data_IF_447420015845
#
_entry.id   IF_447420015845
#
_cell.length_a   1.000
_cell.length_b   1.000
_cell.length_c   1.000
_cell.angle_alpha   90.00
_cell.angle_beta   90.00
_cell.angle_gamma   90.00
#
_symmetry.space_group_name_H-M   'P 1'
#
loop_
_entity.id
_entity.type
_entity.pdbx_description
1 polymer ?
#
# COMPACT_ATOMS: atom_id res chain seq x y z
N UNK A 1 21.60 5.36 9.28
CA UNK A 1 21.04 4.84 10.87
C UNK A 1 19.75 4.85 10.79
N UNK A 2 19.14 4.72 10.47
CA UNK A 2 17.44 5.35 10.06
C UNK A 2 16.27 3.44 10.26
N UNK A 3 17.33 2.77 10.88
CA UNK A 3 16.29 1.52 11.10
C UNK A 3 15.77 1.60 12.11
N UNK A 4 16.09 2.74 13.23
CA UNK A 4 15.32 2.85 14.79
C UNK A 4 13.91 3.27 14.87
N UNK A 5 13.70 3.72 13.58
CA UNK A 5 11.88 4.47 14.14
C UNK A 5 10.99 3.81 13.37
N UNK A 6 11.34 2.68 13.01
CA UNK A 6 10.19 1.56 12.29
C UNK A 6 10.62 0.30 12.68
N UNK A 7 9.47 -0.80 13.57
CA UNK A 7 10.26 -2.23 13.35
C UNK A 7 9.66 -2.77 12.08
N UNK A 8 10.66 -3.77 11.25
CA UNK A 8 10.17 -3.79 10.17
C UNK A 8 8.55 -4.17 9.87
N UNK A 9 8.07 -4.90 10.69
CA UNK A 9 6.46 -5.34 10.40
C UNK A 9 5.48 -3.95 10.43
N UNK A 10 6.22 -2.77 10.97
CA UNK A 10 5.56 -1.74 10.44
C UNK A 10 5.83 -1.18 9.21
N UNK A 11 6.88 -0.99 9.01
CA UNK A 11 7.36 -0.74 7.36
C UNK A 11 6.52 -1.86 6.67
N UNK A 12 6.35 -3.07 6.53
CA UNK A 12 5.47 -4.12 5.60
C UNK A 12 3.76 -3.20 6.04
N UNK A 13 3.00 -2.89 7.22
CA UNK A 13 2.10 -2.36 7.62
C UNK A 13 1.76 -1.05 6.75
N UNK A 14 3.27 0.01 6.43
CA UNK A 14 2.62 1.25 6.42
C UNK A 14 2.56 0.91 4.12
N UNK A 15 3.69 0.24 4.15
CA UNK A 15 3.18 -0.51 2.38
C UNK A 15 2.18 -1.21 2.36
N UNK A 16 1.43 -1.74 3.10
CA UNK A 16 0.01 -2.54 2.93
C UNK A 16 -1.14 -1.20 3.05
N UNK A 17 -1.07 -0.57 4.01
CA UNK A 17 -2.00 0.45 3.65
C UNK A 17 -1.94 1.66 2.76
N UNK A 18 -0.71 1.82 1.85
CA UNK A 18 -0.50 2.86 0.62
C UNK A 18 -1.01 2.01 -0.35
N UNK A 19 -0.64 0.50 -0.28
CA UNK A 19 -1.16 -0.22 -1.37
C UNK A 19 -2.56 -0.14 -1.70
N UNK A 20 -3.18 -0.38 -0.16
CA UNK A 20 -4.66 -0.46 -0.54
C UNK A 20 -5.57 0.60 -0.92
N UNK A 21 -4.95 1.74 -0.09
CA UNK A 21 -5.45 3.40 -1.02
C UNK A 21 -4.78 3.33 -2.18
N UNK A 22 -3.99 3.37 -2.81
CA UNK A 22 -3.67 3.94 -3.93
C UNK A 22 -4.02 2.91 -5.34
N UNK A 23 -3.67 1.06 -4.64
CA UNK A 23 -4.52 0.56 -5.69
C UNK A 23 -6.00 0.62 -5.97
N UNK A 24 -6.41 1.19 -4.76
CA UNK A 24 -7.75 1.84 -4.76
C UNK A 24 -8.22 2.64 -6.08
N UNK A 25 -7.27 3.73 -5.70
CA UNK A 25 -7.40 4.73 -6.91
C UNK A 25 -7.03 4.59 -8.36
N UNK A 26 -6.36 3.24 -8.54
CA UNK A 26 -6.12 3.25 -9.89
C UNK A 26 -6.99 2.88 -10.72
N UNK A 27 -8.40 2.06 -9.88
CA UNK A 27 -9.67 2.17 -10.68
C UNK A 27 -10.13 3.34 -11.30
N UNK A 28 -10.21 4.44 -10.56
CA UNK A 28 -11.03 5.88 -10.84
C UNK A 28 -9.80 6.80 -11.88
N UNK A 29 -8.69 6.14 -11.70
CA UNK A 29 -7.68 6.71 -12.57
C UNK A 29 -8.35 6.30 -14.09
N UNK A 30 -8.04 4.69 -14.22
CA UNK A 30 -8.51 4.19 -15.09
C UNK A 30 -9.66 4.42 -15.94
N UNK A 31 -11.00 4.88 -14.99
CA UNK A 31 -11.68 5.41 -15.68
C UNK A 31 -11.78 6.65 -16.06
N UNK A 32 -11.35 7.56 -15.66
CA UNK A 32 -10.94 8.89 -15.96
C UNK A 32 -10.33 8.92 -17.46
N UNK A 33 -9.12 7.95 -17.51
CA UNK A 33 -8.55 8.11 -19.10
C UNK A 33 -8.61 6.95 -20.15
N UNK A 34 -9.73 6.37 -19.36
CA UNK A 34 -10.28 5.12 -20.52
C UNK A 34 -9.31 4.07 -20.90
N UNK A 35 -7.90 4.05 -20.04
CA UNK A 35 -7.09 3.34 -20.11
C UNK A 35 -7.17 2.47 -18.81
N UNK A 36 -6.67 0.97 -19.10
CA UNK A 36 -6.22 0.21 -17.74
C UNK A 36 -4.95 0.98 -17.09
N UNK A 37 -5.31 0.99 -15.84
CA UNK A 37 -3.51 1.81 -14.57
C UNK A 37 -3.99 1.10 -13.39
N UNK A 38 -2.49 -0.03 -13.70
CA UNK A 38 -2.31 -0.54 -12.23
C UNK A 38 -0.98 0.18 -11.76
N UNK A 39 -1.78 0.26 -10.02
CA UNK A 39 -0.29 1.13 -8.96
C UNK A 39 -0.34 -0.18 -8.31
N UNK A 40 1.18 -0.35 -8.35
CA UNK A 40 1.48 -1.34 -7.88
C UNK A 40 2.80 -1.52 -6.56
N UNK A 41 2.76 -2.49 -5.58
CA UNK A 41 4.09 -3.32 -4.85
C UNK A 41 4.73 -1.71 -4.21
N UNK A 42 4.53 -1.08 -3.23
CA UNK A 42 5.27 -0.52 -2.55
C UNK A 42 6.69 -0.40 -1.81
N UNK A 43 7.31 0.04 -2.06
CA UNK A 43 8.66 -0.38 -1.38
C UNK A 43 9.09 1.20 -0.58
N UNK A 44 8.96 0.74 0.59
CA UNK A 44 8.75 1.63 1.99
C UNK A 44 10.35 1.73 2.50
N UNK A 45 11.04 3.27 2.45
CA UNK A 45 12.20 3.56 2.94
C UNK A 45 11.61 4.72 4.22
N UNK A 46 12.64 4.32 5.34
CA UNK A 46 13.05 5.36 6.22
C UNK A 46 14.21 6.44 5.10
N UNK A 47 14.17 7.72 5.41
CA UNK A 47 15.53 8.08 4.89
C UNK A 47 15.71 9.80 5.59
N UNK A 48 16.81 10.33 5.94
CA UNK A 48 16.62 11.63 6.84
C UNK A 48 15.98 12.65 4.43
N UNK A 49 15.87 13.90 5.84
CA UNK A 49 15.50 14.67 4.43
C UNK A 49 17.03 15.17 3.63
N UNK A 50 18.12 15.24 4.57
CA UNK A 50 19.39 15.55 4.06
C UNK A 50 20.04 14.80 2.66
N UNK A 51 19.41 13.56 3.34
CA UNK A 51 20.00 12.36 2.14
C UNK A 51 18.78 11.92 1.58
N UNK A 52 17.68 12.47 1.11
CA UNK A 52 16.46 12.21 0.13
C UNK A 52 16.98 13.03 -0.96
N UNK A 53 16.84 12.07 -2.37
CA UNK A 53 16.70 12.36 -3.67
C UNK A 53 15.52 11.83 -4.35
N UNK A 54 15.55 12.40 -5.38
CA UNK A 54 14.10 12.15 -6.31
C UNK A 54 14.77 10.85 -7.44
N UNK A 55 16.59 10.33 -6.96
CA UNK A 55 16.92 9.07 -8.29
C UNK A 55 16.33 9.32 -9.98
N UNK A 56 15.50 8.27 -9.95
CA UNK A 56 14.86 8.68 -11.30
C UNK A 56 14.12 9.22 -11.67
N UNK A 57 13.36 10.06 -10.87
CA UNK A 57 12.12 10.33 -10.83
C UNK A 57 12.30 12.06 -11.78
N UNK A 58 13.79 12.28 -11.93
CA UNK A 58 14.18 13.78 -12.29
C UNK A 58 13.89 13.67 -13.94
N UNK A 59 12.87 14.85 -14.40
CA UNK A 59 12.75 16.18 -13.93
C UNK A 59 11.33 15.89 -13.10
N UNK A 60 10.72 15.88 -12.13
CA UNK A 60 10.17 15.83 -11.23
C UNK A 60 8.43 17.21 -10.74
N UNK A 61 7.08 16.50 -10.68
CA UNK A 61 6.71 17.21 -10.50
C UNK A 61 6.17 17.11 -9.15
N UNK A 62 5.76 17.83 -8.62
CA UNK A 62 5.22 17.43 -6.98
C UNK A 62 3.64 17.79 -6.75
N UNK A 63 2.81 16.82 -6.19
CA UNK A 63 1.51 17.30 -5.67
C UNK A 63 1.47 17.35 -4.18
N UNK A 64 1.00 17.98 -3.57
CA UNK A 64 0.76 18.66 -2.32
C UNK A 64 -0.69 18.32 -2.02
N UNK A 65 -0.75 16.98 -1.24
CA UNK A 65 -2.29 17.01 -0.62
C UNK A 65 -1.91 17.09 0.91
N UNK A 66 -2.98 17.84 1.83
CA UNK A 66 -3.10 18.09 2.93
C UNK A 66 -4.26 17.20 3.79
N UNK A 67 -4.04 16.32 4.56
CA UNK A 67 -5.09 15.98 5.24
C UNK A 67 -5.82 16.98 6.12
N UNK A 68 -6.93 17.13 6.17
CA UNK A 68 -8.21 18.08 6.62
C UNK A 68 -9.13 17.44 7.82
N UNK A 69 -9.51 16.01 7.79
CA UNK A 69 -9.90 15.16 8.45
C UNK A 69 -9.64 14.19 8.81
N UNK A 70 -9.25 13.69 10.10
CA UNK A 70 -9.24 12.15 10.11
C UNK A 70 -7.71 11.48 10.45
N UNK A 71 -6.53 12.38 9.79
CA UNK A 71 -5.45 12.32 9.85
C UNK A 71 -4.94 13.46 9.60
N UNK A 72 -3.43 14.14 10.32
CA UNK A 72 -2.81 15.10 10.83
C UNK A 72 -1.38 15.09 9.22
N UNK A 73 -1.38 15.87 8.97
CA UNK A 73 -0.11 16.30 8.41
C UNK A 73 -0.12 16.24 6.54
N UNK A 74 0.51 16.43 5.79
CA UNK A 74 0.85 16.34 4.19
C UNK A 74 1.09 15.19 3.47
N UNK A 75 0.75 14.68 2.37
CA UNK A 75 1.30 13.67 1.47
C UNK A 75 1.53 14.45 0.05
N UNK A 76 3.39 14.27 -0.09
CA UNK A 76 3.53 14.90 -1.24
C UNK A 76 3.56 13.80 -2.39
N UNK A 77 2.99 13.69 -3.23
CA UNK A 77 3.33 13.01 -4.39
C UNK A 77 4.41 13.39 -5.47
N UNK A 78 5.31 12.33 -6.01
CA UNK A 78 6.69 13.01 -7.01
C UNK A 78 6.86 12.41 -8.13
N UNK A 79 5.83 12.44 -8.98
CA UNK A 79 6.29 12.27 -10.84
C UNK A 79 7.12 12.57 -11.44
N UNK A 80 7.64 11.78 -12.34
CA UNK A 80 8.23 12.24 -13.21
C UNK A 80 7.43 13.44 -14.55
N UNK A 81 7.98 14.61 -14.84
CA UNK A 81 7.37 15.28 -16.11
C UNK A 81 6.70 14.84 -17.52
N UNK A 82 7.30 13.87 -17.35
CA UNK A 82 7.34 13.06 -18.93
C UNK A 82 6.17 12.00 -18.58
N UNK A 83 5.95 11.41 -17.28
CA UNK A 83 4.49 10.93 -16.77
C UNK A 83 3.24 11.53 -16.92
N UNK A 84 3.45 12.47 -16.23
CA UNK A 84 2.40 13.80 -16.00
C UNK A 84 2.07 14.13 -17.93
N UNK A 85 2.90 14.73 -18.59
CA UNK A 85 3.04 14.83 -19.84
C UNK A 85 1.60 13.49 -20.58
N UNK A 86 2.46 12.49 -20.24
CA UNK A 86 1.51 10.69 -20.95
C UNK A 86 -0.03 11.17 -20.52
N UNK A 87 -0.52 10.99 -19.27
CA UNK A 87 -1.42 11.50 -18.43
C UNK A 87 -2.24 12.59 -18.85
N UNK A 88 -1.57 13.63 -19.51
CA UNK A 88 -2.08 14.73 -19.75
C UNK A 88 -2.63 14.91 -21.20
N UNK A 89 -2.36 14.06 -21.81
CA UNK A 89 -1.76 13.91 -23.38
C UNK A 89 -3.41 12.95 -23.50
N UNK A 90 -2.84 11.48 -22.48
CA UNK A 90 -4.79 10.71 -22.73
C UNK A 90 -5.69 11.40 -22.33
N UNK A 91 -5.83 12.57 -21.36
CA UNK A 91 -7.19 12.89 -20.96
C UNK A 91 -7.52 13.96 -22.27
N UNK A 92 -6.42 14.82 -22.60
CA UNK A 92 -6.94 15.55 -23.51
C UNK A 92 -7.15 15.14 -24.89
N UNK A 93 -6.89 13.69 -25.30
CA UNK A 93 -6.51 13.19 -26.80
C UNK A 93 -5.50 14.26 -27.72
N UNK A 94 -4.33 14.44 -26.98
CA UNK A 94 -3.33 15.08 -27.53
C UNK A 94 -1.97 14.16 -27.59
N UNK A 95 -0.66 14.15 -28.15
CA UNK A 95 0.40 13.43 -28.49
C UNK A 95 1.68 14.77 -28.99
N UNK A 96 1.44 15.11 -27.25
CA UNK A 96 2.60 16.42 -28.05
C UNK A 96 3.73 15.78 -27.38
N UNK A 97 4.81 16.33 -28.45
CA UNK A 97 6.52 16.16 -28.21
C UNK A 97 6.79 16.23 -26.63
N UNK A 98 7.47 15.66 -25.89
CA UNK A 98 8.22 16.15 -24.83
C UNK A 98 8.57 17.50 -24.87
N UNK A 99 9.63 17.92 -25.63
CA UNK A 99 10.26 18.68 -26.07
C UNK A 99 9.41 20.44 -25.89
N UNK A 100 8.00 19.84 -26.34
CA UNK A 100 6.87 21.16 -26.58
C UNK A 100 5.76 21.34 -25.27
N UNK A 101 6.35 19.86 -24.19
CA UNK A 101 5.37 20.31 -23.42
C UNK A 101 5.39 21.29 -22.08
N UNK A 102 4.23 22.13 -22.16
CA UNK A 102 4.72 23.21 -21.08
C UNK A 102 3.65 23.06 -20.37
N UNK A 103 4.10 23.20 -18.67
CA UNK A 103 3.58 23.14 -17.54
C UNK A 103 2.96 24.45 -17.29
N UNK A 104 1.36 24.86 -18.68
CA UNK A 104 0.98 26.06 -18.37
C UNK A 104 -0.64 25.90 -17.38
N UNK A 105 -1.61 26.37 -17.36
CA UNK A 105 -2.44 27.28 -16.63
C UNK A 105 -3.51 25.39 -16.83
N UNK A 106 -3.37 25.35 -18.22
CA UNK A 106 -4.37 24.21 -19.06
C UNK A 106 -3.97 23.22 -18.67
N UNK A 107 -2.50 22.48 -19.18
CA UNK A 107 -1.88 21.00 -18.44
C UNK A 107 -1.89 20.65 -17.08
N UNK A 108 -2.05 21.80 -16.20
CA UNK A 108 -1.62 21.59 -14.29
C UNK A 108 -3.10 21.68 -14.43
N UNK A 109 -4.10 22.24 -14.86
CA UNK A 109 -5.54 21.80 -14.36
C UNK A 109 -6.06 19.85 -14.79
N UNK A 110 -5.58 20.03 -16.34
CA UNK A 110 -5.62 18.59 -16.44
C UNK A 110 -5.06 17.26 -15.29
N UNK A 111 -3.64 17.83 -15.23
CA UNK A 111 -2.70 17.19 -14.21
C UNK A 111 -3.80 17.12 -12.85
N UNK A 112 -3.94 18.26 -12.32
CA UNK A 112 -4.83 18.27 -11.08
C UNK A 112 -6.05 17.61 -10.91
N UNK A 113 -6.80 17.47 -12.03
CA UNK A 113 -8.12 16.78 -12.15
C UNK A 113 -7.46 15.38 -11.44
N UNK A 114 -6.80 14.52 -12.65
CA UNK A 114 -6.45 13.51 -12.43
C UNK A 114 -5.67 13.07 -11.43
N UNK A 115 -4.99 13.75 -10.41
CA UNK A 115 -4.61 13.73 -9.46
C UNK A 115 -5.90 13.72 -8.01
N UNK A 116 -6.92 14.67 -8.10
CA UNK A 116 -8.37 14.55 -7.50
C UNK A 116 -8.93 13.90 -7.36
N UNK A 117 -9.29 12.89 -8.57
CA UNK A 117 -9.67 11.80 -8.87
C UNK A 117 -9.02 10.87 -8.07
N UNK A 118 -7.80 10.56 -8.16
CA UNK A 118 -6.80 9.52 -7.74
C UNK A 118 -6.83 9.69 -5.97
N UNK A 119 -6.27 10.79 -5.90
CA UNK A 119 -6.79 11.18 -4.62
C UNK A 119 -7.71 10.91 -3.24
N UNK A 120 -8.92 11.63 -3.87
CA UNK A 120 -10.34 11.22 -3.76
C UNK A 120 -10.64 9.68 -3.50
N UNK A 121 -10.42 8.76 -3.87
CA UNK A 121 -10.36 7.65 -4.41
C UNK A 121 -9.44 6.86 -3.16
N UNK A 122 -8.19 7.25 -2.78
CA UNK A 122 -7.39 6.63 -1.93
C UNK A 122 -7.94 7.16 -0.70
N UNK A 123 -8.29 8.58 -0.21
CA UNK A 123 -8.67 8.83 0.75
C UNK A 123 -10.07 8.08 1.42
N UNK A 124 -10.99 7.62 0.27
CA UNK A 124 -12.18 6.90 0.42
C UNK A 124 -11.78 5.56 1.15
N UNK A 125 -10.87 5.13 0.76
CA UNK A 125 -9.88 3.70 0.80
C UNK A 125 -9.35 3.46 2.44
N UNK A 126 -9.28 5.15 2.99
CA UNK A 126 -8.43 5.20 3.97
C UNK A 126 -9.50 5.49 4.99
N UNK A 127 -10.74 5.81 4.11
CA UNK A 127 -11.48 6.05 5.82
C UNK A 127 -12.18 4.45 6.27
N UNK A 128 -12.62 3.71 4.54
CA UNK A 128 -13.18 2.56 5.13
C UNK A 128 -11.92 1.59 6.15
N UNK A 129 -10.68 1.71 5.69
CA UNK A 129 -9.68 1.01 6.65
C UNK A 129 -9.84 1.31 7.77
N UNK A 130 -9.33 2.92 8.21
CA UNK A 130 -9.06 3.19 9.32
C UNK A 130 -10.71 3.37 10.08
N UNK A 131 -11.99 3.19 9.45
CA UNK A 131 -13.04 3.08 10.20
C UNK A 131 -13.68 4.65 10.58
N UNK A 132 -12.76 5.63 9.93
CA UNK A 132 -13.33 6.80 10.24
C UNK A 132 -13.07 7.39 9.22
N UNK A 133 -13.45 8.84 8.96
CA UNK A 133 -13.66 9.69 7.72
C UNK A 133 -12.31 10.13 7.85
N UNK A 134 -11.79 10.25 6.54
CA UNK A 134 -10.89 10.78 6.24
C UNK A 134 -11.04 12.14 4.71
N UNK A 135 -10.94 13.21 4.71
CA UNK A 135 -10.38 14.36 4.39
C UNK A 135 -9.50 15.03 3.73
N UNK A 136 -9.41 15.31 2.50
CA UNK A 136 -8.00 15.74 2.09
C UNK A 136 -8.66 17.16 1.58
N UNK A 137 -7.30 17.60 1.32
CA UNK A 137 -7.68 19.21 0.67
C UNK A 137 -7.65 19.01 -0.66
N UNK A 138 -7.79 20.06 -1.64
CA UNK A 138 -7.42 20.12 -3.01
C UNK A 138 -6.36 20.18 -2.91
N UNK A 139 -5.54 19.00 -4.16
CA UNK A 139 -4.08 19.04 -4.89
C UNK A 139 -3.15 20.30 -5.38
N UNK A 140 -2.35 20.29 -4.88
CA UNK A 140 -2.11 21.65 -5.50
C UNK A 140 -0.34 21.30 -5.76
N UNK A 141 -0.06 21.49 -7.15
CA UNK A 141 0.66 21.18 -8.30
C UNK A 141 1.82 22.21 -8.05
N UNK A 142 3.23 21.72 -8.04
CA UNK A 142 4.29 23.03 -8.15
C UNK A 142 5.39 21.86 -8.83
N UNK A 143 6.50 22.64 -9.75
CA UNK A 143 7.58 22.36 -10.36
C UNK A 143 8.56 21.87 -9.31
N UNK A 144 9.37 20.74 -9.54
CA UNK A 144 10.63 20.10 -8.31
C UNK A 144 11.90 20.78 -9.74
N UNK A 145 12.33 21.74 -9.50
CA UNK A 145 13.59 21.81 -10.90
C UNK A 145 14.92 21.87 -10.07
N UNK A 146 14.37 22.56 -8.29
CA UNK A 146 15.60 22.57 -7.39
C UNK A 146 15.46 21.27 -6.38
N UNK A 147 16.48 20.19 -5.80
CA UNK A 147 16.30 19.75 -4.80
C UNK A 147 16.45 20.25 -3.76
N UNK A 148 17.27 21.21 -3.50
CA UNK A 148 17.79 21.51 -2.08
C UNK A 148 16.24 22.75 -1.70
N UNK A 149 15.64 23.74 -2.49
CA UNK A 149 14.62 24.62 -2.41
C UNK A 149 13.22 23.45 -2.15
N UNK A 150 13.27 22.11 -2.82
CA UNK A 150 12.11 21.58 -2.50
C UNK A 150 12.26 21.05 -0.77
N UNK A 151 13.32 20.65 -0.68
CA UNK A 151 13.46 19.86 0.88
C UNK A 151 13.58 21.25 2.11
N UNK A 152 13.76 22.62 1.49
CA UNK A 152 13.66 23.61 2.38
C UNK A 152 12.09 23.78 2.42
N UNK A 153 11.40 23.72 1.27
CA UNK A 153 9.99 24.77 1.40
C UNK A 153 9.00 23.55 1.47
N UNK A 154 9.23 22.41 1.04
CA UNK A 154 7.72 21.85 0.64
C UNK A 154 7.81 20.62 1.61
N UNK A 155 9.46 19.99 1.98
CA UNK A 155 9.05 18.97 2.78
C UNK A 155 8.39 18.40 3.72
N UNK A 156 7.40 17.30 4.35
CA UNK A 156 6.57 17.51 5.50
C UNK A 156 7.14 18.22 6.99
N UNK A 157 8.72 17.90 6.73
CA UNK A 157 9.39 18.18 7.86
C UNK A 157 11.03 19.31 7.41
N UNK A 158 11.28 20.18 8.11
CA UNK A 158 12.49 20.56 8.16
C UNK A 158 13.72 19.87 7.88
N UNK A 159 14.18 18.72 8.75
CA UNK A 159 15.03 17.92 8.63
C UNK A 159 14.94 17.03 10.05
N UNK A 160 15.67 15.79 9.45
CA UNK A 160 15.26 14.02 10.05
C UNK A 160 14.66 13.35 9.40
N UNK A 161 13.91 12.11 9.91
CA UNK A 161 13.53 11.37 9.22
C UNK A 161 12.30 11.45 8.53
N UNK A 162 11.70 10.82 7.46
CA UNK A 162 10.79 10.69 6.24
C UNK A 162 10.53 9.55 6.18
N UNK A 163 9.32 9.31 5.69
CA UNK A 163 8.62 8.11 4.95
C UNK A 163 8.62 7.99 3.52
N UNK A 164 9.45 7.43 2.65
CA UNK A 164 9.41 7.97 1.30
C UNK A 164 8.98 6.22 1.08
N UNK A 165 7.72 6.41 -0.30
CA UNK A 165 7.20 5.21 -0.62
C UNK A 165 7.24 5.09 -2.04
N UNK A 166 7.50 3.85 -2.72
CA UNK A 166 7.77 4.27 -4.18
C UNK A 166 6.95 3.61 -4.88
N UNK A 167 6.05 3.62 -5.67
CA UNK A 167 5.39 2.31 -6.44
C UNK A 167 5.41 2.72 -7.65
N UNK A 168 5.00 1.30 -8.65
CA UNK A 168 5.08 0.66 -9.95
C UNK A 168 4.24 1.45 -10.15
N UNK A 169 3.56 2.20 -11.29
CA UNK A 169 2.70 2.60 -12.50
C UNK A 169 2.60 2.41 -13.64
N UNK A 170 1.73 1.72 -14.05
CA UNK A 170 1.56 1.55 -15.66
C UNK A 170 0.80 2.10 -16.31
N UNK A 171 0.05 2.37 -18.04
CA UNK A 171 -1.06 2.72 -18.11
C UNK A 171 -0.66 1.87 -19.45
N UNK A 172 -1.78 0.64 -20.16
CA UNK A 172 -2.44 0.17 -20.70
C UNK A 172 -1.21 0.74 -21.67
N UNK A 173 -0.61 0.00 -22.45
CA UNK A 173 -0.08 0.41 -24.30
C UNK A 173 0.62 2.38 -24.03
N UNK A 174 0.80 2.36 -23.00
CA UNK A 174 1.03 4.26 -23.03
C UNK A 174 2.10 4.07 -21.86
N UNK A 175 2.36 4.18 -20.52
CA UNK A 175 2.86 4.22 -20.02
C UNK A 175 3.69 3.08 -19.31
N UNK A 176 4.79 3.26 -18.61
CA UNK A 176 5.66 1.88 -17.32
C UNK A 176 6.12 2.51 -16.34
N UNK A 177 6.46 3.60 -15.52
CA UNK A 177 6.99 4.06 -14.78
C UNK A 177 7.05 4.03 -13.16
N UNK A 178 7.49 5.02 -12.51
CA UNK A 178 7.50 4.96 -10.85
C UNK A 178 7.26 6.14 -10.39
N UNK A 179 6.93 6.42 -9.72
CA UNK A 179 6.62 7.23 -8.41
C UNK A 179 6.06 7.31 -6.99
N UNK A 180 6.77 8.56 -6.67
CA UNK A 180 7.01 8.28 -4.94
C UNK A 180 6.07 9.30 -4.25
N UNK A 181 5.60 8.81 -2.94
CA UNK A 181 4.95 9.41 -1.96
C UNK A 181 6.00 9.18 -0.87
N UNK A 182 6.24 11.10 -0.26
CA UNK A 182 6.77 11.22 0.46
C UNK A 182 5.91 11.82 1.82
N UNK A 183 5.55 11.36 3.15
CA UNK A 183 4.74 11.72 4.11
C UNK A 183 5.64 11.97 5.86
N UNK A 184 5.57 12.29 6.82
CA UNK A 184 5.98 12.64 7.59
C UNK A 184 6.01 11.07 8.38
N UNK A 185 7.20 10.97 9.58
CA UNK A 185 6.56 10.15 10.58
C UNK A 185 5.59 9.61 10.93
N UNK A 186 5.26 10.83 11.43
CA UNK A 186 4.29 11.14 12.63
C UNK A 186 3.05 10.80 11.90
N UNK A 187 2.62 11.05 10.47
CA UNK A 187 1.50 10.63 9.55
C UNK A 187 1.62 9.17 9.28
N UNK A 188 3.04 8.50 9.23
CA UNK A 188 3.06 7.24 8.99
C UNK A 188 2.75 6.02 9.85
N UNK A 189 3.21 6.49 11.31
CA UNK A 189 2.86 6.43 12.74
C UNK A 189 0.75 6.18 12.70
N UNK A 190 0.44 7.50 11.96
CA UNK A 190 -1.25 7.60 12.61
C UNK A 190 -1.54 6.44 11.52
N UNK A 191 -1.09 6.30 10.13
CA UNK A 191 -1.96 5.09 9.44
C UNK A 191 -1.74 3.86 9.98
N UNK A 192 -0.45 3.50 10.49
CA UNK A 192 -0.35 1.98 10.88
C UNK A 192 -0.43 2.02 12.38
N UNK A 193 -1.21 3.06 12.97
CA UNK A 193 -2.08 2.96 14.62
C UNK A 193 -3.51 1.91 14.45
N UNK A 194 -3.95 2.36 13.15
CA UNK A 194 -5.05 1.50 12.64
C UNK A 194 -5.22 -0.17 12.52
N UNK A 195 -4.02 -0.70 12.82
CA UNK A 195 -3.84 -1.97 12.32
C UNK A 195 -3.25 -2.77 14.47
N UNK A 196 -3.57 -1.80 14.80
CA UNK A 196 -3.12 -2.16 16.84
C UNK A 196 -1.58 -2.82 17.07
N UNK A 197 -0.86 -2.07 16.27
CA UNK A 197 0.32 -2.47 16.56
C UNK A 197 1.24 -1.92 17.39
N UNK A 198 0.55 -1.16 18.19
CA UNK A 198 1.22 -0.57 19.70
C UNK A 198 1.19 -1.22 20.49
N UNK A 199 0.62 -2.20 20.63
CA UNK A 199 0.60 -3.57 21.39
C UNK A 199 1.84 -4.08 21.81
N UNK A 200 2.61 -3.40 22.67
CA UNK A 200 3.95 -3.87 23.70
C UNK A 200 4.23 -4.98 22.92
N UNK A 201 5.79 -4.54 23.55
CA UNK A 201 6.81 -5.36 23.75
C UNK A 201 6.47 -6.87 24.17
N UNK A 202 5.70 -7.69 22.87
CA UNK A 202 5.47 -9.13 23.42
C UNK A 202 6.76 -9.63 23.88
N UNK A 203 7.39 -9.53 25.06
CA UNK A 203 8.66 -10.37 25.82
C UNK A 203 8.24 -11.45 25.34
N UNK A 204 9.01 -12.41 24.57
CA UNK A 204 9.28 -13.39 23.95
C UNK A 204 9.25 -14.42 25.67
N UNK A 205 8.41 -14.71 26.01
CA UNK A 205 9.15 -15.92 27.23
C UNK A 205 10.59 -16.61 26.79
N UNK A 206 11.63 -16.29 27.72
CA UNK A 206 13.01 -16.48 27.26
C UNK A 206 12.86 -18.11 27.42
N UNK A 207 13.35 -19.01 26.54
CA UNK A 207 13.10 -20.43 26.32
C UNK A 207 13.68 -20.99 28.00
N UNK A 208 12.58 -21.76 28.50
CA UNK A 208 12.74 -21.98 29.67
C UNK A 208 13.96 -23.30 29.59
N UNK A 209 14.81 -23.61 30.27
CA UNK A 209 15.81 -24.56 30.28
C UNK A 209 15.47 -25.70 30.04
N UNK A 210 15.67 -26.57 29.08
CA UNK A 210 15.21 -27.92 29.12
C UNK A 210 15.34 -28.59 30.24
N UNK A 211 14.56 -29.59 30.64
CA UNK A 211 14.90 -30.70 31.99
C UNK A 211 15.79 -31.80 31.39
N UNK A 212 16.94 -31.85 32.27
CA UNK A 212 17.87 -32.81 32.32
C UNK A 212 17.75 -34.09 32.12
N UNK A 213 17.81 -34.57 30.91
CA UNK A 213 17.49 -36.38 31.20
C UNK A 213 17.67 -36.93 31.80
N UNK A 214 16.10 -37.58 32.28
CA UNK A 214 16.30 -38.49 33.35
C UNK A 214 16.48 -39.65 32.45
N UNK A 215 17.22 -40.76 33.38
CA UNK A 215 17.97 -41.90 33.11
C UNK A 215 16.65 -43.19 32.70
N UNK A 216 16.87 -43.56 31.98
CA UNK A 216 16.03 -45.05 31.37
C UNK A 216 15.47 -46.15 32.47
N UNK A 217 13.80 -46.11 32.82
CA UNK A 217 13.10 -46.65 33.46
C UNK A 217 12.63 -48.33 32.68
N UNK A 218 12.73 -49.35 33.00
CA UNK A 218 12.50 -50.28 32.41
C UNK A 218 11.44 -50.97 31.57
N UNK A 219 11.54 -51.54 30.78
CA UNK A 219 10.39 -51.20 29.64
C UNK A 219 8.97 -52.31 30.38
N UNK A 220 7.36 -51.88 30.45
CA UNK A 220 6.59 -53.25 30.10
C UNK A 220 6.20 -53.87 28.19
N UNK A 221 6.21 -55.07 28.65
CA UNK A 221 5.35 -55.76 27.91
C UNK A 221 4.43 -55.12 26.85
N UNK A 222 4.30 -55.84 25.57
CA UNK A 222 3.30 -55.50 24.49
C UNK A 222 1.76 -56.17 24.96
N UNK A 223 0.88 -55.18 24.77
CA UNK A 223 -0.40 -55.62 25.11
C UNK A 223 -0.97 -55.28 23.52
N UNK A 224 -1.75 -56.32 22.81
CA UNK A 224 -2.14 -56.38 21.70
C UNK A 224 -2.78 -55.87 21.72
N UNK A 225 -2.89 -54.80 20.36
CA UNK A 225 -3.96 -53.52 19.54
C UNK A 225 -4.97 -54.54 18.91
N UNK A 226 -5.83 -54.51 18.83
CA UNK A 226 -7.38 -54.83 18.18
C UNK A 226 -7.53 -54.20 16.63
N UNK A 227 -7.27 -55.24 15.57
CA UNK A 227 -7.38 -54.73 13.71
C UNK A 227 -9.17 -54.79 13.98
N UNK A 228 -9.40 -53.71 13.70
CA UNK A 228 -10.79 -53.40 12.96
C UNK A 228 -11.56 -54.77 12.12
N UNK A 229 -11.79 -55.71 12.17
CA UNK A 229 -12.64 -56.77 11.77
C UNK A 229 -13.23 -56.17 10.35
N UNK A 230 -13.02 -56.65 9.82
CA UNK A 230 -14.15 -56.60 7.81
C UNK A 230 -14.79 -56.46 7.59
N UNK A 231 -15.71 -57.05 8.82
CA UNK A 231 -17.53 -56.67 9.21
C UNK A 231 -17.74 -55.57 9.36
N UNK A 232 -17.12 -55.01 10.26
CA UNK A 232 -16.86 -53.20 10.74
C UNK A 232 -17.12 -52.84 9.74
N UNK A 233 -16.16 -53.14 8.78
CA UNK A 233 -15.84 -51.65 7.31
C UNK A 233 -17.26 -51.91 6.46
N UNK A 234 -17.39 -53.19 5.96
CA UNK A 234 -18.63 -53.30 5.44
C UNK A 234 -20.33 -52.60 5.63
N UNK A 235 -20.43 -52.73 7.41
CA UNK A 235 -21.20 -52.05 8.02
C UNK A 235 -21.44 -50.61 7.72
N UNK A 236 -20.46 -50.16 7.47
CA UNK A 236 -19.98 -48.35 7.44
C UNK A 236 -20.23 -48.26 5.81
N UNK A 237 -20.62 -49.18 4.93
CA UNK A 237 -20.78 -49.09 3.38
C UNK A 237 -22.13 -49.41 2.53
N UNK A 238 -22.69 -49.99 3.88
CA UNK A 238 -24.04 -50.38 3.48
C UNK A 238 -25.16 -49.32 4.11
N UNK A 239 -24.87 -48.16 4.27
CA UNK A 239 -25.91 -47.21 4.67
C UNK A 239 -26.40 -46.27 3.59
N UNK A 240 -27.30 -46.94 2.93
CA UNK A 240 -27.91 -46.30 1.97
C UNK A 240 -28.23 -44.59 1.65
N UNK A 241 -28.44 -43.94 1.09
CA UNK A 241 -28.58 -42.33 0.30
C UNK A 241 -30.39 -42.35 0.26
N UNK A 242 -31.00 -41.90 1.10
CA UNK A 242 -32.38 -41.55 0.48
C UNK A 242 -32.59 -40.76 -0.81
N UNK A 243 -33.63 -41.33 -1.58
CA UNK A 243 -34.21 -40.45 -2.32
C UNK A 243 -34.35 -39.36 -2.96
N UNK A 244 -34.20 -38.09 -3.55
CA UNK A 244 -34.98 -37.44 -3.90
C UNK A 244 -36.52 -37.10 -4.51
N UNK A 245 -37.49 -36.64 -3.86
CA UNK A 245 -38.71 -36.71 -4.46
C UNK A 245 -39.23 -35.42 -5.19
N UNK A 246 -39.71 -35.19 -6.50
CA UNK A 246 -39.78 -34.43 -7.64
C UNK A 246 -41.10 -32.98 -7.04
N UNK A 247 -40.71 -32.27 -7.82
CA UNK A 247 -41.64 -31.25 -7.51
C UNK A 247 -42.70 -31.13 -8.73
N UNK A 248 -43.79 -30.32 -8.32
CA UNK A 248 -44.86 -30.39 -9.31
C UNK A 248 -44.69 -29.05 -10.42
N UNK A 249 -44.83 -29.03 -11.72
CA UNK A 249 -45.69 -27.85 -12.54
C UNK A 249 -46.71 -28.00 -12.41
N UNK A 250 -46.88 -26.46 -13.18
CA UNK A 250 -47.10 -25.66 -13.97
C UNK A 250 -47.35 -24.18 -13.34
#
# INVERSE_FOLDING_TARGET
>A
MSNDVFRPIELDAIGEIMNISLGSSATAVSNLLDHRVDITTPTVEVVNVEDFSLGSIEPAVGVEIKYVEGLEGSNIMLLRLSDIKVIVDILMGTDTPLEDFVLDDLTLSAACEVMNQMMGAASTALSDFLGRVVNISTPQTFDVYDLDAFKKERMPIESGPIVAVRFALSIEGKLKSEFMNVISVELAKELIAGFGLDTEEETLPAPTPAPAPAAPAPAPAPSSGGVMSQEEIEKMLAGGVPAAAPAPAP
#
